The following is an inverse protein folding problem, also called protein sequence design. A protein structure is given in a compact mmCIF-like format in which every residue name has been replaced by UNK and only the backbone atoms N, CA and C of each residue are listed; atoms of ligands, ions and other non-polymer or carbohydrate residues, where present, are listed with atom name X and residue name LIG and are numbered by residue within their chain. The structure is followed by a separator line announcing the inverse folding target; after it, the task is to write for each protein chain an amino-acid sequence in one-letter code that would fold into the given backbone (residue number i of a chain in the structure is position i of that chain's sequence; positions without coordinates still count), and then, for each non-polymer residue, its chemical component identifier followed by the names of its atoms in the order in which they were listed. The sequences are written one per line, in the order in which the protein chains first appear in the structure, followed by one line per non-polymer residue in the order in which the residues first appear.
data_IF_831425735845
#
_entry.id   IF_831425735845
#
_cell.length_a   1.000
_cell.length_b   1.000
_cell.length_c   1.000
_cell.angle_alpha   90.00
_cell.angle_beta   90.00
_cell.angle_gamma   90.00
#
_symmetry.space_group_name_H-M   'P 1'
#
loop_
_entity.id
_entity.type
_entity.pdbx_description
1 polymer ?
#
# COMPACT_ATOMS: atom_id res chain seq x y z
N UNK A 1 -22.78 18.65 5.87
CA UNK A 1 -22.11 17.87 6.61
C UNK A 1 -21.73 19.29 7.77
N UNK A 2 -21.85 18.34 9.22
CA UNK A 2 -21.75 19.36 9.82
C UNK A 2 -20.27 19.40 10.47
N UNK A 3 -19.51 20.11 11.58
CA UNK A 3 -18.20 20.41 11.74
C UNK A 3 -18.17 19.05 12.97
N UNK A 4 -19.57 18.80 13.86
CA UNK A 4 -19.45 18.09 14.85
C UNK A 4 -18.98 16.39 14.31
N UNK A 5 -19.44 16.11 12.63
CA UNK A 5 -19.46 14.75 12.02
C UNK A 5 -17.81 14.26 11.37
N UNK A 6 -17.75 15.78 11.18
CA UNK A 6 -16.15 15.71 10.62
C UNK A 6 -15.35 15.55 12.13
N UNK A 7 -15.49 16.00 13.31
CA UNK A 7 -14.59 15.30 14.26
C UNK A 7 -14.50 14.22 15.33
N UNK A 8 -15.93 14.04 14.93
CA UNK A 8 -15.98 12.11 15.08
C UNK A 8 -15.31 11.38 13.98
N UNK A 9 -15.18 11.30 13.27
CA UNK A 9 -14.60 10.92 11.81
C UNK A 9 -12.86 11.39 11.82
N UNK A 10 -12.41 12.40 12.20
CA UNK A 10 -11.30 12.24 12.75
C UNK A 10 -10.71 11.81 13.75
N UNK A 11 -11.52 11.83 15.00
CA UNK A 11 -10.90 10.98 15.68
C UNK A 11 -10.88 10.02 15.80
N UNK A 12 -12.14 8.77 14.73
CA UNK A 12 -12.31 7.50 14.76
C UNK A 12 -11.26 7.33 13.36
N UNK A 13 -10.71 7.83 12.52
CA UNK A 13 -10.37 7.33 11.47
C UNK A 13 -8.74 8.11 10.90
N UNK A 14 -8.92 8.88 11.96
CA UNK A 14 -7.79 10.32 11.21
C UNK A 14 -7.90 10.91 10.15
N UNK A 15 -7.07 11.09 9.35
CA UNK A 15 -7.52 12.27 8.10
C UNK A 15 -8.32 11.62 7.34
N UNK A 16 -9.25 13.09 7.16
CA UNK A 16 -10.59 12.37 6.37
C UNK A 16 -10.64 13.94 5.18
N UNK A 17 -11.27 13.26 4.17
CA UNK A 17 -10.41 13.59 2.48
C UNK A 17 -12.18 13.70 2.06
N UNK A 18 -12.31 14.68 1.34
CA UNK A 18 -13.53 15.03 0.37
C UNK A 18 -13.15 14.53 -0.83
N UNK A 19 -14.34 13.76 -1.67
CA UNK A 19 -14.04 13.02 -3.00
C UNK A 19 -15.30 13.68 -3.79
N UNK A 20 -15.43 15.38 -3.89
CA UNK A 20 -16.40 15.68 -4.78
C UNK A 20 -16.58 14.76 -6.39
N UNK A 21 -17.66 14.57 -6.68
CA UNK A 21 -17.84 13.92 -7.76
C UNK A 21 -19.36 15.02 -8.69
N UNK A 22 -18.93 15.75 -9.64
CA UNK A 22 -20.26 16.59 -9.90
C UNK A 22 -21.11 16.84 -8.91
N UNK A 23 -22.35 16.65 -8.95
CA UNK A 23 -23.26 16.83 -8.07
C UNK A 23 -23.03 16.72 -6.53
N UNK A 24 -22.32 15.24 -6.57
CA UNK A 24 -21.88 14.28 -5.07
C UNK A 24 -20.75 14.20 -4.60
N UNK A 25 -21.24 14.22 -3.44
CA UNK A 25 -19.22 14.15 -2.51
C UNK A 25 -19.80 12.29 -2.09
N UNK A 26 -18.68 12.19 -1.95
CA UNK A 26 -18.03 10.96 -0.82
C UNK A 26 -16.93 11.42 0.06
N UNK A 27 -17.08 10.73 1.41
CA UNK A 27 -16.01 11.00 2.59
C UNK A 27 -15.58 10.00 2.50
N UNK A 28 -14.04 9.97 2.43
CA UNK A 28 -13.08 8.83 2.78
C UNK A 28 -12.19 9.08 4.05
N UNK A 29 -11.31 7.58 4.32
CA UNK A 29 -10.12 7.85 5.48
C UNK A 29 -9.07 6.97 4.46
N UNK A 30 -7.83 7.69 4.84
CA UNK A 30 -6.97 7.01 4.55
C UNK A 30 -6.96 5.39 4.70
N UNK A 31 -6.28 4.68 3.75
CA UNK A 31 -6.16 3.17 3.62
C UNK A 31 -4.87 3.16 4.51
N UNK A 32 -5.33 1.26 5.05
CA UNK A 32 -4.32 0.66 5.60
C UNK A 32 -3.89 -0.29 4.75
N UNK A 33 -2.82 -1.11 5.22
CA UNK A 33 -2.16 -2.03 4.98
C UNK A 33 -3.00 -3.43 4.37
N UNK A 34 -4.15 -3.81 5.03
CA UNK A 34 -4.93 -4.51 5.28
C UNK A 34 -6.19 -3.91 4.04
N UNK A 35 -6.09 -2.74 3.60
CA UNK A 35 -7.27 -2.39 2.96
C UNK A 35 -6.27 -2.65 0.87
N UNK A 36 -5.25 -2.41 1.16
CA UNK A 36 -4.80 -2.53 -0.20
C UNK A 36 -4.41 -4.21 -0.13
N UNK A 37 -3.92 -4.88 0.65
CA UNK A 37 -3.91 -6.66 0.62
C UNK A 37 -5.09 -7.09 0.52
N UNK A 38 -6.37 -6.46 0.41
CA UNK A 38 -7.72 -6.81 0.11
C UNK A 38 -8.13 -6.90 -1.65
N UNK A 39 -7.48 -5.30 -1.85
CA UNK A 39 -7.79 -4.67 -3.15
C UNK A 39 -7.01 -5.18 -4.38
N UNK A 40 -5.39 -5.55 -3.76
CA UNK A 40 -4.90 -6.18 -4.52
C UNK A 40 -4.92 -7.45 -5.06
N UNK A 41 -5.41 -8.37 -3.98
CA UNK A 41 -6.31 -10.02 -3.51
C UNK A 41 -7.61 -9.98 -4.83
N UNK A 42 -8.49 -8.72 -4.61
CA UNK A 42 -9.35 -8.69 -5.64
C UNK A 42 -8.81 -8.22 -7.35
N UNK A 43 -7.80 -7.76 -7.17
CA UNK A 43 -6.85 -7.21 -8.77
C UNK A 43 -6.51 -8.20 -9.56
N UNK A 44 -6.01 -9.14 -8.53
CA UNK A 44 -5.31 -10.56 -8.95
C UNK A 44 -6.76 -10.84 -9.63
N UNK A 45 -7.59 -11.37 -9.70
CA UNK A 45 -8.67 -12.37 -9.87
C UNK A 45 -9.57 -11.68 -10.37
N UNK A 46 -10.13 -10.35 -10.56
CA UNK A 46 -11.19 -9.75 -11.05
C UNK A 46 -10.51 -8.50 -12.35
N UNK A 47 -9.16 -8.18 -12.31
CA UNK A 47 -8.60 -6.90 -12.35
C UNK A 47 -9.13 -5.86 -11.82
N UNK A 48 -8.40 -4.15 -12.43
CA UNK A 48 -8.87 -3.46 -11.93
C UNK A 48 -9.28 -2.40 -11.59
N UNK A 49 -10.56 -3.06 -12.05
CA UNK A 49 -11.97 -2.75 -11.73
C UNK A 49 -12.21 -2.64 -10.40
N UNK A 50 -12.26 -4.20 -10.03
CA UNK A 50 -12.49 -4.65 -8.93
C UNK A 50 -11.30 -3.99 -7.51
N UNK A 51 -10.05 -3.67 -7.92
CA UNK A 51 -9.39 -2.88 -7.34
C UNK A 51 -9.58 -1.59 -6.48
N UNK A 52 -10.37 -1.38 -7.55
CA UNK A 52 -11.39 0.29 -7.48
C UNK A 52 -12.55 0.19 -6.63
N UNK A 53 -13.44 -0.71 -7.08
CA UNK A 53 -14.74 -1.45 -5.91
C UNK A 53 -14.20 -1.50 -4.65
N UNK A 54 -13.06 -2.31 -4.49
CA UNK A 54 -12.97 -2.75 -3.11
C UNK A 54 -11.89 -1.52 -2.20
N UNK A 55 -11.42 -0.99 -3.11
CA UNK A 55 -10.80 0.28 -1.98
C UNK A 55 -11.59 1.45 -1.94
N UNK A 56 -12.70 1.48 -2.76
CA UNK A 56 -13.34 3.16 -2.70
C UNK A 56 -14.54 2.21 -1.67
N UNK A 57 -15.11 0.99 -1.78
CA UNK A 57 -15.74 0.31 -0.11
C UNK A 57 -15.20 0.60 0.89
N UNK A 58 -13.50 -0.05 1.06
CA UNK A 58 -13.55 -0.07 2.46
C UNK A 58 -12.65 1.53 2.83
N UNK A 59 -12.93 2.45 2.12
CA UNK A 59 -12.20 3.88 2.53
C UNK A 59 -13.57 4.60 2.82
N UNK A 60 -14.70 4.46 2.54
CA UNK A 60 -15.80 5.41 2.40
C UNK A 60 -16.44 5.19 3.68
N UNK A 61 -16.59 6.72 4.01
CA UNK A 61 -17.29 6.36 5.36
C UNK A 61 -18.40 7.33 6.09
N UNK A 62 -18.76 7.69 4.99
CA UNK A 62 -19.95 8.67 4.64
C UNK A 62 -20.33 9.60 2.69
N UNK A 63 -21.40 10.47 2.70
CA UNK A 63 -21.85 10.96 2.00
C UNK A 63 -22.42 10.31 0.76
N UNK A 64 -22.81 10.19 -0.20
CA UNK A 64 -23.71 10.13 -1.27
C UNK A 64 -22.87 8.53 -1.78
N UNK A 65 -24.13 7.52 -1.76
CA UNK A 65 -23.64 6.07 -2.14
C UNK A 65 -23.72 5.75 -3.73
N UNK A 66 -24.12 6.62 -4.05
CA UNK A 66 -24.08 6.24 -5.90
C UNK A 66 -22.86 6.45 -6.30
N UNK A 67 -21.97 7.36 -6.06
CA UNK A 67 -20.48 7.52 -6.09
C UNK A 67 -19.83 5.83 -5.90
N UNK A 68 -20.40 5.03 -5.21
CA UNK A 68 -19.53 3.52 -5.62
C UNK A 68 -20.78 2.68 -5.81
N UNK A 69 -21.99 3.31 -6.27
CA UNK A 69 -23.06 2.30 -6.98
C UNK A 69 -23.49 2.49 -8.42
N UNK A 70 -23.37 3.77 -8.71
CA UNK A 70 -23.54 3.79 -10.21
C UNK A 70 -21.93 4.26 -11.01
N UNK A 71 -22.39 3.21 -12.27
CA UNK A 71 -20.75 3.88 -13.23
C UNK A 71 -20.27 4.65 -13.34
N UNK A 72 -21.50 5.89 -13.44
CA UNK A 72 -21.39 7.39 -14.46
C UNK A 72 -20.77 8.51 -13.22
N UNK A 73 -20.81 8.06 -11.32
CA UNK A 73 -20.02 8.82 -10.42
C UNK A 73 -18.73 7.86 -10.07
N UNK A 74 -19.16 6.55 -10.20
CA UNK A 74 -17.80 5.12 -9.95
C UNK A 74 -16.49 5.64 -10.93
N UNK A 75 -16.55 5.39 -12.30
CA UNK A 75 -15.63 5.71 -13.11
C UNK A 75 -13.91 6.85 -12.65
N UNK A 76 -15.22 8.21 -12.76
CA UNK A 76 -14.20 9.19 -12.55
C UNK A 76 -13.51 9.48 -10.67
N UNK A 77 -14.60 9.09 -9.45
CA UNK A 77 -14.00 8.12 -8.18
C UNK A 77 -12.80 7.47 -8.32
N UNK A 78 -13.09 6.52 -9.21
CA UNK A 78 -11.67 5.86 -9.33
C UNK A 78 -10.43 5.93 -10.08
N UNK A 79 -10.28 7.44 -10.52
CA UNK A 79 -9.44 7.69 -11.32
C UNK A 79 -8.59 8.37 -10.47
N UNK A 80 -9.21 9.02 -9.44
CA UNK A 80 -8.77 10.13 -8.31
C UNK A 80 -8.45 9.47 -7.01
N UNK A 81 -8.94 8.23 -6.84
CA UNK A 81 -8.32 7.32 -5.74
C UNK A 81 -6.53 6.94 -6.41
N UNK A 82 -6.55 6.76 -7.62
CA UNK A 82 -5.42 6.24 -8.23
C UNK A 82 -4.36 6.85 -7.87
N UNK A 83 -4.43 8.61 -7.53
CA UNK A 83 -3.75 9.66 -7.63
C UNK A 83 -3.85 9.58 -5.81
N UNK A 84 -4.71 9.07 -5.31
CA UNK A 84 -4.85 9.60 -3.96
C UNK A 84 -4.00 8.37 -3.16
N UNK A 85 -3.66 7.22 -3.89
CA UNK A 85 -2.62 6.48 -3.29
C UNK A 85 -0.83 6.50 -3.73
N UNK A 86 -0.85 7.44 -4.58
CA UNK A 86 0.86 8.14 -4.71
C UNK A 86 0.80 8.19 -3.21
N UNK A 87 1.88 6.46 -2.61
CA UNK A 87 3.27 7.02 -2.00
C UNK A 87 4.36 7.22 -2.62
N UNK A 88 5.52 8.22 -2.16
CA UNK A 88 6.77 8.23 -2.47
C UNK A 88 7.64 7.12 -2.20
N UNK A 89 8.31 6.81 -3.91
CA UNK A 89 9.19 5.79 -3.29
C UNK A 89 10.05 6.14 -2.03
N UNK A 90 10.73 4.95 -1.86
CA UNK A 90 11.95 4.82 -0.50
C UNK A 90 12.53 4.94 -1.31
N UNK A 91 14.20 5.96 -0.45
CA UNK A 91 15.48 5.84 -0.83
C UNK A 91 15.96 4.63 -0.24
N UNK A 92 16.84 4.39 -1.11
CA UNK A 92 17.68 3.19 -0.92
C UNK A 92 19.38 3.41 -0.69
N UNK A 93 19.80 3.48 0.62
CA UNK A 93 21.33 3.59 0.60
C UNK A 93 21.87 2.30 0.55
N UNK A 94 23.21 1.70 -0.33
CA UNK A 94 23.78 0.80 -0.11
C UNK A 94 24.99 1.59 1.12
N UNK A 95 25.75 0.70 2.06
CA UNK A 95 25.83 0.59 3.35
C UNK A 95 26.52 -1.01 3.54
N UNK A 96 27.81 -0.77 2.86
CA UNK A 96 28.77 -2.38 2.72
C UNK A 96 28.00 -3.63 2.32
N UNK A 97 27.46 -4.47 2.85
CA UNK A 97 26.73 -5.61 2.54
C UNK A 97 25.23 -5.28 2.96
N UNK A 98 24.84 -4.18 3.47
CA UNK A 98 23.86 -3.83 3.80
C UNK A 98 22.45 -2.57 2.80
N UNK A 99 21.72 -2.29 3.30
CA UNK A 99 21.13 -1.79 2.34
C UNK A 99 20.41 -0.30 3.50
N UNK A 100 20.20 0.71 3.77
CA UNK A 100 19.26 1.45 4.57
C UNK A 100 18.22 2.42 3.61
N UNK A 101 16.83 2.20 4.27
CA UNK A 101 16.19 1.91 3.32
C UNK A 101 15.28 3.33 4.04
N UNK A 102 15.02 4.75 3.16
CA UNK A 102 14.57 5.50 4.29
C UNK A 102 12.98 5.49 3.61
N UNK A 103 12.61 6.34 4.32
CA UNK A 103 10.51 6.76 4.02
C UNK A 103 10.43 8.04 4.96
N UNK A 104 10.44 9.00 4.01
CA UNK A 104 10.19 10.35 5.02
C UNK A 104 11.39 10.27 6.05
N UNK A 105 11.36 10.79 7.11
CA UNK A 105 12.10 10.82 8.13
C UNK A 105 12.81 9.74 8.30
N UNK A 106 11.74 8.44 8.89
CA UNK A 106 12.16 7.45 9.39
C UNK A 106 13.04 6.46 8.50
N UNK A 107 14.17 5.31 9.15
CA UNK A 107 14.81 4.06 8.53
C UNK A 107 15.02 3.06 8.93
N UNK A 108 15.06 2.32 8.14
CA UNK A 108 16.07 0.61 8.35
C UNK A 108 17.21 0.46 7.77
N UNK A 109 17.42 -0.48 8.58
CA UNK A 109 19.06 -1.05 8.37
C UNK A 109 18.21 -2.97 7.96
N UNK A 110 18.75 -3.24 6.29
CA UNK A 110 18.18 -4.52 6.24
C UNK A 110 19.65 -5.10 5.45
N UNK A 111 20.27 -6.10 5.90
CA UNK A 111 20.92 -7.14 5.06
C UNK A 111 20.79 -7.68 3.92
N UNK A 112 21.99 -7.98 3.38
CA UNK A 112 21.38 -8.76 1.39
C UNK A 112 20.20 -9.94 1.80
N UNK A 113 19.62 -9.73 0.86
CA UNK A 113 18.34 -10.65 0.63
C UNK A 113 18.88 -11.93 -0.14
N UNK A 114 18.90 -12.90 0.37
CA UNK A 114 19.27 -14.59 0.02
C UNK A 114 18.16 -14.81 -1.03
N UNK A 115 18.12 -16.14 -1.82
CA UNK A 115 17.26 -16.88 -2.05
C UNK A 115 16.71 -17.63 -1.25
N UNK A 116 17.24 -17.47 -0.24
CA UNK A 116 16.64 -19.05 0.98
C UNK A 116 15.92 -17.96 1.49
N UNK A 117 15.86 -16.80 2.61
CA UNK A 117 15.06 -15.89 2.61
C UNK A 117 13.75 -15.48 1.54
N UNK A 118 14.07 -15.50 0.57
CA UNK A 118 12.90 -15.58 -0.61
C UNK A 118 12.12 -16.85 -0.44
N UNK A 119 12.64 -17.88 -0.25
CA UNK A 119 11.53 -19.49 -0.25
C UNK A 119 10.92 -19.59 0.93
N UNK A 120 12.00 -19.20 1.73
CA UNK A 120 11.21 -19.00 3.37
C UNK A 120 10.30 -18.39 3.37
N UNK A 121 9.98 -16.79 3.10
CA UNK A 121 9.32 -16.05 3.25
C UNK A 121 8.06 -16.11 2.26
N UNK A 122 7.98 -16.90 1.13
CA UNK A 122 6.87 -17.59 0.50
C UNK A 122 6.29 -18.89 0.78
N UNK A 123 7.23 -20.15 1.41
CA UNK A 123 6.68 -20.84 2.14
C UNK A 123 5.70 -20.42 3.58
N UNK A 124 5.99 -19.17 4.17
CA UNK A 124 5.04 -18.06 4.95
C UNK A 124 4.10 -17.98 4.50
N UNK A 125 3.82 -17.61 2.83
CA UNK A 125 2.96 -16.91 2.05
C UNK A 125 1.80 -18.26 1.01
N UNK A 126 1.59 -19.29 1.60
CA UNK A 126 1.32 -20.37 1.01
C UNK A 126 -0.20 -19.90 0.20
N UNK A 127 -1.04 -18.97 0.27
CA UNK A 127 -2.05 -17.99 -0.41
C UNK A 127 -1.61 -17.01 -1.32
N UNK A 128 -0.26 -16.44 -1.45
CA UNK A 128 0.34 -15.76 -2.19
C UNK A 128 -0.57 -14.92 -2.14
N UNK A 129 -0.83 -14.23 -1.12
CA UNK A 129 -1.51 -12.88 -0.94
C UNK A 129 -0.47 -12.01 -1.27
N UNK A 130 -0.64 -10.94 -1.76
CA UNK A 130 -0.40 -9.59 -2.10
C UNK A 130 0.46 -8.69 -0.70
N UNK A 131 1.85 -8.60 -1.10
CA UNK A 131 2.48 -7.96 0.24
C UNK A 131 3.08 -9.11 1.19
N UNK A 132 2.84 -10.20 1.76
CA UNK A 132 2.82 -10.79 2.80
C UNK A 132 4.39 -11.61 2.70
N UNK A 133 4.50 -11.91 1.58
CA UNK A 133 5.82 -12.36 1.02
C UNK A 133 7.08 -11.37 1.36
N UNK A 134 7.12 -9.67 1.11
CA UNK A 134 7.70 -8.94 1.24
C UNK A 134 7.50 -8.71 2.67
N UNK A 135 6.50 -8.63 3.52
CA UNK A 135 6.58 -8.04 5.06
C UNK A 135 7.34 -9.57 5.40
N UNK A 136 7.22 -10.75 5.21
CA UNK A 136 8.35 -11.86 5.98
C UNK A 136 9.45 -11.69 5.68
N UNK A 137 10.22 -11.51 4.54
CA UNK A 137 11.16 -10.88 3.76
C UNK A 137 12.11 -9.64 4.79
N UNK A 138 10.75 -8.37 5.09
CA UNK A 138 11.62 -7.37 6.38
C UNK A 138 12.01 -8.02 7.41
N UNK A 139 10.64 -8.62 8.12
CA UNK A 139 10.85 -9.61 9.33
C UNK A 139 12.38 -10.30 9.38
N UNK A 140 12.25 -11.29 8.26
CA UNK A 140 13.44 -11.71 8.17
C UNK A 140 15.12 -11.02 8.37
N UNK A 141 15.31 -9.83 7.58
CA UNK A 141 16.50 -9.28 6.95
C UNK A 141 16.59 -7.78 7.42
N UNK A 142 15.55 -7.48 8.24
CA UNK A 142 15.46 -6.39 9.18
C UNK A 142 16.67 -6.00 10.16
N UNK A 143 17.91 -5.58 10.26
CA UNK A 143 18.75 -5.48 11.61
C UNK A 143 18.04 -4.50 12.62
N UNK A 144 17.84 -3.11 11.72
CA UNK A 144 17.47 -2.14 12.92
C UNK A 144 16.41 -1.05 11.98
N UNK A 145 15.44 -0.40 12.84
CA UNK A 145 15.08 -0.05 12.72
C UNK A 145 13.92 0.99 13.25
N UNK A 146 13.65 2.32 12.77
CA UNK A 146 13.07 2.89 13.77
C UNK A 146 11.41 2.59 13.92
N UNK A 147 11.11 2.99 14.90
CA UNK A 147 9.60 3.21 15.51
C UNK A 147 8.27 3.29 14.55
N UNK A 148 8.25 3.89 13.65
CA UNK A 148 7.75 4.11 12.59
C UNK A 148 6.84 2.58 12.19
N UNK A 149 8.30 1.83 11.96
CA UNK A 149 7.97 0.37 10.86
C UNK A 149 7.68 -0.40 12.03
N UNK A 150 7.31 -0.10 13.13
CA UNK A 150 6.31 -1.03 14.41
C UNK A 150 5.03 -1.07 13.68
N UNK A 151 4.16 -0.10 13.21
CA UNK A 151 2.95 -0.31 12.78
C UNK A 151 3.10 -0.87 11.39
N UNK A 152 2.08 -2.05 11.77
CA UNK A 152 2.49 -2.87 10.35
C UNK A 152 0.94 -2.60 9.15
N UNK A 153 0.19 -1.94 9.76
CA UNK A 153 -1.33 -0.79 8.94
C UNK A 153 -0.64 0.64 8.61
N UNK A 154 0.17 1.29 8.99
CA UNK A 154 0.67 2.11 8.25
C UNK A 154 1.14 2.25 7.29
N UNK A 155 0.05 2.29 6.42
CA UNK A 155 -0.13 1.78 4.74
C UNK A 155 1.57 2.78 3.95
N UNK A 156 1.40 4.32 4.57
CA UNK A 156 2.35 5.41 4.04
C UNK A 156 4.06 5.20 4.15
N UNK A 157 4.17 4.01 5.19
CA UNK A 157 5.25 3.69 5.49
C UNK A 157 5.79 2.18 4.97
N UNK A 158 4.55 1.34 5.18
CA UNK A 158 4.57 -0.17 4.69
C UNK A 158 4.07 -0.56 2.91
N UNK A 159 3.93 0.84 2.56
CA UNK A 159 3.72 0.08 0.85
C UNK A 159 4.92 0.34 0.60
N UNK A 160 5.73 1.59 0.50
CA UNK A 160 7.39 1.59 -0.04
C UNK A 160 8.03 0.76 0.12
N UNK A 161 8.17 0.43 1.95
CA UNK A 161 9.10 -0.21 2.31
C UNK A 161 8.52 -1.61 1.38
N UNK A 162 7.41 -2.24 1.35
CA UNK A 162 7.26 -3.17 0.28
C UNK A 162 7.95 -3.64 -0.79
N UNK A 163 8.04 -2.12 -1.26
CA UNK A 163 8.39 -1.83 -3.25
C UNK A 163 9.78 -1.89 -2.66
N UNK A 164 10.26 -1.46 -1.87
CA UNK A 164 12.09 -1.43 -1.67
C UNK A 164 12.43 -2.38 -1.57
N UNK A 165 11.82 -3.62 -0.89
CA UNK A 165 12.18 -4.79 -0.34
C UNK A 165 12.17 -5.97 -1.58
N UNK A 166 10.99 -5.51 -2.76
CA UNK A 166 11.18 -5.96 -3.82
C UNK A 166 12.26 -5.39 -4.97
N UNK A 167 12.66 -4.01 -4.72
CA UNK A 167 13.62 -3.94 -5.70
C UNK A 167 14.41 -4.36 -4.98
N UNK A 168 14.96 -4.58 -3.92
CA UNK A 168 16.77 -4.99 -3.49
C UNK A 168 16.87 -6.41 -3.97
N UNK A 169 14.95 -7.15 -4.70
CA UNK A 169 15.75 -8.24 -5.13
C UNK A 169 16.31 -8.54 -6.11
N UNK A 170 15.85 -7.55 -6.63
CA UNK A 170 15.54 -7.00 -8.29
C UNK A 170 16.82 -5.74 -8.87
N UNK A 171 17.99 -6.26 -7.81
CA UNK A 171 19.09 -4.82 -8.40
C UNK A 171 19.86 -5.29 -9.91
N UNK A 172 20.00 -6.78 -10.48
CA UNK A 172 20.24 -6.39 -11.60
C UNK A 172 19.46 -7.40 -12.38
N UNK A 173 18.97 -6.39 -13.95
CA UNK A 173 18.50 -7.13 -14.95
C UNK A 173 19.16 -7.37 -16.14
N UNK A 174 18.33 -9.13 -16.19
CA UNK A 174 19.05 -9.73 -17.25
C UNK A 174 18.12 -9.62 -18.51
N UNK A 175 18.67 -10.11 -19.82
CA UNK A 175 17.75 -9.65 -21.14
C UNK A 175 18.46 -11.28 -21.91
N UNK A 176 17.09 -12.09 -21.97
CA UNK A 176 17.46 -12.53 -22.95
C UNK A 176 17.74 -12.46 -24.44
N UNK A 177 19.17 -12.23 -25.35
CA UNK A 177 19.01 -12.18 -26.60
C UNK A 177 18.78 -13.37 -27.30
N UNK A 178 17.72 -13.60 -28.61
CA UNK A 178 18.07 -13.90 -29.55
C UNK A 178 19.35 -14.09 -30.39
N UNK A 179 19.71 -15.26 -31.10
CA UNK A 179 20.52 -14.70 -31.69
C UNK A 179 20.12 -14.92 -33.40
#
# INVERSE_FOLDING_TARGET
MTQKQINEWKEKYGEVYELPVDDKTAYLRMPKMADFKRAFTAMQKDGELAFGEVMLEALFIGGDTEIKTVDEYFFPARKELTEFFNYDDAEIITEGNNSIIIIGEAKCKVRVITRQDIKIAEKKNPSGKPFVTQEKLFEMVCLEKDDAFNDKEKASVRFPLYQAIEKLQNKKVATLKKL
#
